data_IF_283833188290
#
_entry.id   IF_283833188290
#
_cell.length_a   1.000
_cell.length_b   1.000
_cell.length_c   1.000
_cell.angle_alpha   90.00
_cell.angle_beta   90.00
_cell.angle_gamma   90.00
#
_symmetry.space_group_name_H-M   'P 1'
#
loop_
_entity.id
_entity.type
_entity.pdbx_description
1 polymer ?
#
# COMPACT_ATOMS: atom_id res chain seq x y z
N UNK A 1 -15.23 6.12 6.53
CA UNK A 1 -14.61 6.89 5.49
C UNK A 1 -13.21 7.27 5.98
N UNK A 2 -12.45 7.61 5.34
CA UNK A 2 -11.07 8.17 6.30
C UNK A 2 -10.09 9.08 4.94
N UNK A 3 -9.41 10.39 5.51
CA UNK A 3 -8.47 11.27 4.63
C UNK A 3 -7.15 11.43 5.74
N UNK A 4 -6.32 11.15 5.21
CA UNK A 4 -5.08 12.34 5.57
C UNK A 4 -4.26 12.47 4.19
N UNK A 5 -3.93 13.75 5.23
CA UNK A 5 -2.39 14.41 3.44
C UNK A 5 -1.34 13.80 3.95
N UNK A 6 -0.91 13.57 2.67
CA UNK A 6 0.53 13.53 2.38
C UNK A 6 1.24 14.82 2.58
N UNK A 7 2.15 15.21 3.76
CA UNK A 7 2.91 16.75 4.04
C UNK A 7 4.37 15.86 3.89
N UNK A 8 5.05 17.24 3.00
CA UNK A 8 6.49 16.61 2.43
C UNK A 8 7.26 16.92 3.90
N UNK A 9 8.06 16.20 4.58
CA UNK A 9 8.38 16.15 5.64
C UNK A 9 8.22 15.68 6.55
N UNK A 10 6.79 15.45 6.99
CA UNK A 10 5.88 15.41 8.31
C UNK A 10 5.24 13.61 7.74
N UNK A 11 5.33 12.98 9.58
CA UNK A 11 5.16 11.94 9.74
C UNK A 11 3.37 11.83 10.14
N UNK A 12 2.40 11.40 9.35
CA UNK A 12 0.96 11.55 9.76
C UNK A 12 1.10 10.02 10.15
N UNK A 13 -0.17 9.41 10.89
CA UNK A 13 -0.69 8.38 11.28
C UNK A 13 -2.15 8.52 11.01
N UNK A 14 -2.28 7.35 10.47
CA UNK A 14 -4.29 6.87 10.01
C UNK A 14 -4.39 5.80 10.44
N UNK A 15 -5.52 5.55 11.26
CA UNK A 15 -5.65 4.02 12.08
C UNK A 15 -7.33 3.60 11.90
N UNK A 16 -7.31 3.01 10.97
CA UNK A 16 -9.00 2.34 10.88
C UNK A 16 -9.36 0.76 11.02
N UNK A 17 -10.36 0.00 11.72
CA UNK A 17 -11.00 -0.93 11.36
C UNK A 17 -11.49 -1.72 10.62
N UNK A 18 -11.50 -2.02 9.74
CA UNK A 18 -12.53 -2.73 8.66
C UNK A 18 -13.13 -3.76 8.90
N UNK A 19 -14.40 -3.49 8.85
CA UNK A 19 -15.40 -4.22 9.27
C UNK A 19 -15.85 -5.86 7.95
N UNK A 20 -15.53 -5.46 6.93
CA UNK A 20 -15.69 -6.74 6.08
C UNK A 20 -14.31 -6.91 4.97
N UNK A 21 -14.72 -8.36 4.71
CA UNK A 21 -13.22 -8.64 3.35
C UNK A 21 -13.99 -7.52 2.13
N UNK A 22 -12.31 -7.75 1.33
CA UNK A 22 -13.16 -6.75 0.53
C UNK A 22 -11.89 -6.08 -0.69
N UNK A 23 -12.01 -5.97 -1.36
CA UNK A 23 -11.39 -4.95 -1.98
C UNK A 23 -11.27 -3.24 -1.91
N UNK A 24 -10.66 -2.41 -1.94
CA UNK A 24 -11.41 -0.80 -1.24
C UNK A 24 -10.42 0.07 -1.87
N UNK A 25 -11.27 1.14 -2.95
CA UNK A 25 -10.36 1.71 -3.83
C UNK A 25 -9.78 3.01 -2.69
N UNK A 26 -8.34 3.11 -2.82
CA UNK A 26 -8.00 4.26 -2.51
C UNK A 26 -7.62 5.71 -3.49
N UNK A 27 -7.51 6.65 -3.71
CA UNK A 27 -7.75 7.95 -4.37
C UNK A 27 -6.92 8.98 -4.02
N UNK A 28 -6.00 9.64 -4.96
CA UNK A 28 -5.71 10.94 -4.61
C UNK A 28 -6.66 12.19 -4.03
N UNK A 29 -6.46 12.67 -3.07
CA UNK A 29 -7.40 13.44 -2.37
C UNK A 29 -6.79 15.18 -2.14
N UNK A 30 -5.69 15.35 -2.63
CA UNK A 30 -4.85 16.37 -3.00
C UNK A 30 -4.72 16.66 -4.41
N UNK A 31 -4.76 17.63 -4.72
CA UNK A 31 -3.96 18.13 -6.66
C UNK A 31 -2.30 17.67 -6.16
N UNK A 32 -1.63 16.73 -6.98
CA UNK A 32 -0.70 16.38 -6.86
C UNK A 32 0.05 16.24 -8.19
N UNK A 33 -0.43 17.11 -9.69
CA UNK A 33 0.21 17.13 -11.19
C UNK A 33 -1.12 16.40 -11.98
N UNK A 34 -0.09 16.43 -13.15
CA UNK A 34 -1.16 15.82 -14.32
C UNK A 34 -1.42 14.37 -14.17
N UNK A 35 -0.82 13.16 -13.51
CA UNK A 35 -1.60 11.97 -13.31
C UNK A 35 -2.44 12.22 -12.03
N UNK A 36 -3.02 12.95 -11.34
CA UNK A 36 -3.56 12.85 -10.12
C UNK A 36 -4.88 12.22 -10.30
N UNK A 37 -5.50 12.21 -11.94
CA UNK A 37 -6.87 11.90 -11.96
C UNK A 37 -6.74 10.39 -12.14
N UNK A 38 -5.26 9.75 -12.31
CA UNK A 38 -5.39 8.85 -12.86
C UNK A 38 -4.81 7.55 -11.45
N UNK A 39 -4.38 7.81 -10.10
CA UNK A 39 -3.63 7.93 -8.91
C UNK A 39 -4.74 7.20 -8.16
N UNK A 40 -5.60 6.18 -8.27
CA UNK A 40 -5.76 4.82 -7.44
C UNK A 40 -4.87 3.77 -7.81
N UNK A 41 -5.21 3.25 -5.72
CA UNK A 41 -4.50 1.99 -5.67
C UNK A 41 -5.43 1.46 -4.97
N UNK A 42 -5.34 0.16 -4.32
CA UNK A 42 -6.76 -0.53 -3.70
C UNK A 42 -5.65 -1.11 -1.96
N UNK A 43 -6.60 -0.91 -0.95
CA UNK A 43 -6.47 -2.10 0.06
C UNK A 43 -6.92 -3.01 -0.34
N UNK A 44 -6.44 -4.21 -0.18
CA UNK A 44 -7.06 -5.38 0.05
C UNK A 44 -7.45 -6.18 1.74
N UNK A 45 -8.90 -6.00 2.26
CA UNK A 45 -8.95 -6.71 3.44
C UNK A 45 -9.87 -8.03 3.37
N UNK A 46 -8.46 -8.71 4.05
CA UNK A 46 -8.21 -10.55 3.74
C UNK A 46 -8.98 -10.99 5.02
N UNK A 47 -9.47 -12.51 5.39
CA UNK A 47 -9.40 -13.21 6.35
C UNK A 47 -8.30 -13.06 6.97
N UNK A 48 -7.90 -13.75 8.19
CA UNK A 48 -6.66 -13.94 8.53
C UNK A 48 -6.00 -14.98 8.46
N UNK A 49 -6.66 -16.35 7.86
CA UNK A 49 -5.57 -17.60 6.74
C UNK A 49 -5.23 -16.88 5.67
N UNK A 50 -5.96 -16.54 5.01
CA UNK A 50 -5.10 -15.58 3.71
C UNK A 50 -4.57 -14.50 3.84
N UNK A 51 -4.41 -13.89 4.75
CA UNK A 51 -3.21 -13.00 5.00
C UNK A 51 -2.27 -13.63 5.19
N UNK A 52 -1.89 -15.07 6.14
CA UNK A 52 -0.69 -15.43 6.89
C UNK A 52 -0.29 -16.19 6.03
N UNK A 53 -1.07 -16.36 4.91
CA UNK A 53 -0.01 -17.29 3.32
C UNK A 53 0.41 -16.47 2.60
N UNK A 54 -0.63 -14.84 2.34
CA UNK A 54 -0.14 -14.13 1.53
C UNK A 54 1.15 -13.37 2.21
N UNK A 55 1.71 -13.27 3.62
CA UNK A 55 2.67 -12.83 4.05
C UNK A 55 3.81 -13.25 4.46
N UNK A 56 3.46 -14.65 4.33
CA UNK A 56 4.66 -16.30 4.30
C UNK A 56 5.14 -16.06 2.87
N UNK A 57 4.14 -16.01 1.87
CA UNK A 57 4.64 -16.03 0.43
C UNK A 57 5.81 -15.06 0.04
N UNK A 58 5.45 -13.19 0.29
CA UNK A 58 5.64 -12.72 -0.13
C UNK A 58 7.33 -12.01 1.11
N UNK A 59 7.36 -12.09 2.30
CA UNK A 59 8.33 -12.32 3.11
C UNK A 59 9.04 -12.88 2.81
N UNK A 60 9.33 -14.43 2.08
CA UNK A 60 10.20 -14.82 1.91
C UNK A 60 11.10 -14.19 0.31
N UNK A 61 10.26 -13.19 -0.28
CA UNK A 61 10.61 -12.96 -1.69
C UNK A 61 12.01 -11.68 -1.57
N UNK A 62 11.37 -10.93 -0.44
CA UNK A 62 11.80 -9.66 -0.12
C UNK A 62 13.37 -9.52 0.22
N UNK A 63 13.74 -10.76 0.33
CA UNK A 63 15.12 -10.76 0.42
C UNK A 63 16.36 -11.41 -1.07
N UNK A 64 15.68 -11.12 -2.11
CA UNK A 64 16.58 -11.62 -3.37
C UNK A 64 16.23 -10.30 -4.39
N UNK A 65 16.19 -9.11 -3.77
CA UNK A 65 16.33 -7.97 -4.70
C UNK A 65 17.72 -7.02 -4.06
N UNK A 66 18.52 -7.65 -3.74
CA UNK A 66 19.92 -6.67 -2.89
C UNK A 66 21.19 -7.67 -4.15
N UNK A 67 21.12 -8.41 -5.11
CA UNK A 67 21.67 -8.20 -6.29
C UNK A 67 22.01 -7.36 -7.47
N UNK A 68 22.72 -6.19 -6.97
CA UNK A 68 23.09 -4.96 -7.70
C UNK A 68 23.91 -6.05 -8.47
N UNK A 69 23.91 -6.62 -9.85
CA UNK A 69 24.99 -6.94 -11.03
C UNK A 69 25.57 -5.88 -11.65
N UNK A 70 26.69 -5.38 -11.17
CA UNK A 70 27.19 -4.55 -11.78
C UNK A 70 28.02 -5.01 -12.23
N UNK A 71 27.93 -5.52 -13.82
CA UNK A 71 28.72 -5.63 -14.56
C UNK A 71 29.62 -4.94 -15.21
N UNK A 72 30.45 -4.85 -14.83
CA UNK A 72 31.80 -3.91 -15.68
C UNK A 72 32.42 -4.49 -17.35
#
# INVERSE_FOLDING_TARGET
RIKQDVIAGSSHYLVFKPEQTGNYNIACAEYCGLNHSAMYTKVVVMNENDYEEWYNKNSANENKQTEIVVNN
#
